data_IF_338180754861
#
_entry.id   IF_338180754861
#
_cell.length_a   1.000
_cell.length_b   1.000
_cell.length_c   1.000
_cell.angle_alpha   90.00
_cell.angle_beta   90.00
_cell.angle_gamma   90.00
#
_symmetry.space_group_name_H-M   'P 1'
#
loop_
_entity.id
_entity.type
_entity.pdbx_description
1 polymer ?
#
# COMPACT_ATOMS: atom_id res chain seq x y z
N UNK A 1 -12.46 -20.85 35.51
CA UNK A 1 -10.93 -20.13 35.28
C UNK A 1 -11.31 -18.89 34.80
N UNK A 2 -10.44 -17.63 35.44
CA UNK A 2 -10.19 -16.35 34.73
C UNK A 2 -9.41 -16.18 33.08
N UNK A 3 -10.21 -15.74 32.16
CA UNK A 3 -9.70 -15.63 30.65
C UNK A 3 -9.13 -14.14 30.88
N UNK A 4 -7.43 -14.18 30.81
CA UNK A 4 -6.02 -13.54 30.74
C UNK A 4 -6.11 -12.89 29.09
N UNK A 5 -6.11 -11.49 29.02
CA UNK A 5 -5.63 -10.96 27.81
C UNK A 5 -4.80 -9.99 27.85
N UNK A 6 -4.59 -9.65 26.83
CA UNK A 6 -3.01 -8.52 26.48
C UNK A 6 -3.55 -7.43 25.87
N UNK A 7 -2.82 -6.27 25.39
CA UNK A 7 -3.29 -5.36 24.57
C UNK A 7 -2.71 -6.10 23.48
N UNK A 8 -3.10 -5.22 22.20
CA UNK A 8 -2.68 -5.34 20.85
C UNK A 8 -1.53 -4.68 20.66
N UNK A 9 -0.63 -5.12 20.57
CA UNK A 9 0.42 -4.01 20.11
C UNK A 9 0.38 -3.23 18.88
N UNK A 10 -0.16 -3.50 18.23
CA UNK A 10 -0.82 -2.87 17.05
C UNK A 10 -1.92 -1.44 17.26
N UNK A 11 -2.41 -1.82 18.51
CA UNK A 11 -3.32 -0.73 19.10
C UNK A 11 -2.55 0.48 19.90
N UNK A 12 -1.67 -0.08 20.70
CA UNK A 12 -0.71 0.67 21.76
C UNK A 12 0.50 1.74 21.40
N UNK A 13 0.89 2.52 21.76
CA UNK A 13 2.39 2.94 21.51
C UNK A 13 3.07 2.01 22.65
N UNK A 14 4.35 1.36 21.56
CA UNK A 14 5.60 0.66 22.43
C UNK A 14 6.60 1.52 23.06
N UNK A 15 7.67 1.44 23.10
CA UNK A 15 8.90 2.06 23.83
C UNK A 15 9.22 2.88 22.25
N UNK A 16 8.95 2.40 21.47
CA UNK A 16 9.47 3.29 19.96
C UNK A 16 8.27 4.15 19.99
N UNK A 17 7.78 4.59 20.89
CA UNK A 17 6.80 5.81 20.21
C UNK A 17 6.00 6.04 19.42
N UNK A 18 5.97 4.55 18.70
CA UNK A 18 5.11 4.20 18.12
C UNK A 18 4.30 3.03 18.08
N UNK A 19 3.27 2.62 17.68
CA UNK A 19 2.71 1.71 17.47
C UNK A 19 3.03 0.59 16.52
N UNK A 20 3.03 -0.54 17.02
CA UNK A 20 3.93 -1.79 16.33
C UNK A 20 3.56 -1.88 14.39
N UNK A 21 2.54 -1.87 14.32
CA UNK A 21 2.19 -1.18 12.80
C UNK A 21 3.08 -0.51 12.08
N UNK A 22 3.33 0.64 12.92
CA UNK A 22 3.96 1.54 11.87
C UNK A 22 5.59 1.80 12.40
N UNK A 23 6.06 1.16 12.88
CA UNK A 23 7.39 0.66 12.79
C UNK A 23 8.28 0.36 11.77
N UNK A 24 9.25 0.60 11.12
CA UNK A 24 9.98 0.70 9.85
C UNK A 24 10.09 -0.48 8.81
N UNK A 25 9.87 -1.35 10.21
CA UNK A 25 10.06 -3.19 9.89
C UNK A 25 9.17 -3.53 9.48
N UNK A 26 7.88 -3.36 9.96
CA UNK A 26 6.69 -3.75 9.69
C UNK A 26 5.25 -3.19 9.22
N UNK A 27 6.21 -1.69 8.75
CA UNK A 27 4.78 -0.66 7.79
C UNK A 27 4.89 -0.98 6.75
N UNK A 28 5.08 -1.70 6.01
CA UNK A 28 4.74 -1.75 4.59
C UNK A 28 3.81 -3.11 4.88
N UNK A 29 4.35 -3.97 5.71
CA UNK A 29 3.54 -5.34 5.52
C UNK A 29 1.89 -4.65 6.41
N UNK A 30 1.79 -4.18 7.27
CA UNK A 30 0.96 -3.22 8.28
C UNK A 30 0.49 -2.03 7.21
N UNK A 31 0.83 -1.58 6.49
CA UNK A 31 -0.22 -0.51 5.22
C UNK A 31 -0.72 -1.91 4.17
N UNK A 32 -0.34 -3.14 3.55
CA UNK A 32 -0.82 -3.63 2.58
C UNK A 32 -2.12 -4.46 3.70
N UNK A 33 -1.90 -4.70 4.81
CA UNK A 33 -2.51 -5.70 5.82
C UNK A 33 -3.90 -4.50 6.54
N UNK A 34 -3.81 -3.38 6.38
CA UNK A 34 -4.43 -2.26 7.43
C UNK A 34 -5.74 -2.92 7.87
N UNK A 35 -6.81 -3.29 6.87
CA UNK A 35 -7.79 -4.16 7.16
C UNK A 35 -7.98 -5.06 8.84
N UNK A 36 -6.78 -5.57 9.08
CA UNK A 36 -6.78 -6.92 9.99
C UNK A 36 -6.22 -5.88 11.40
N UNK A 37 -5.72 -4.51 11.45
CA UNK A 37 -5.35 -3.82 12.26
C UNK A 37 -6.44 -2.43 12.74
N UNK A 38 -6.72 -1.56 11.34
CA UNK A 38 -7.62 -0.91 11.76
C UNK A 38 -9.33 -1.16 11.95
N UNK A 39 -9.94 -0.61 12.81
CA UNK A 39 -11.77 -0.88 12.61
C UNK A 39 -12.45 -0.43 11.88
N UNK A 40 -11.54 0.71 11.07
CA UNK A 40 -12.21 1.44 9.47
C UNK A 40 -11.12 1.63 8.66
N UNK A 41 -10.63 0.88 7.84
CA UNK A 41 -9.61 1.06 7.30
C UNK A 41 -10.10 0.74 5.42
N UNK A 42 -11.57 0.09 5.47
CA UNK A 42 -11.56 -0.11 4.16
C UNK A 42 -12.71 0.99 3.71
N UNK A 43 -12.68 1.55 2.63
CA UNK A 43 -13.91 2.50 1.92
C UNK A 43 -13.66 1.57 0.64
N UNK A 44 -15.33 1.38 0.28
CA UNK A 44 -15.04 0.52 -0.47
C UNK A 44 -15.52 0.90 -1.84
N UNK A 45 -16.22 2.45 -2.09
CA UNK A 45 -17.19 2.75 -3.38
C UNK A 45 -16.74 4.03 -3.77
N UNK A 46 -16.37 4.94 -4.27
CA UNK A 46 -16.76 6.29 -5.24
C UNK A 46 -18.33 6.03 -5.53
N UNK A 47 -18.93 6.72 -5.19
CA UNK A 47 -20.50 6.86 -5.98
C UNK A 47 -20.71 6.98 -7.40
N UNK A 48 -19.19 6.83 -8.02
CA UNK A 48 -19.18 7.05 -9.33
C UNK A 48 -17.92 6.64 -9.85
N UNK A 49 -17.59 5.24 -10.78
CA UNK A 49 -16.23 4.82 -10.82
C UNK A 49 -16.22 5.27 -12.54
N UNK A 50 -14.38 5.33 -12.34
CA UNK A 50 -14.03 6.11 -13.86
C UNK A 50 -12.73 4.38 -14.14
N UNK A 51 -13.73 4.15 -14.97
CA UNK A 51 -13.13 2.78 -15.85
C UNK A 51 -12.16 3.27 -16.70
N UNK A 52 -10.68 2.44 -15.87
CA UNK A 52 -9.45 2.79 -16.29
C UNK A 52 -9.49 1.86 -17.95
N UNK A 53 -8.73 2.78 -19.28
CA UNK A 53 -8.95 1.71 -20.22
C UNK A 53 -7.14 1.72 -20.54
N UNK A 54 -6.30 0.29 -20.76
CA UNK A 54 -5.16 0.16 -20.83
C UNK A 54 -4.79 1.10 -21.98
N UNK A 55 -3.39 1.68 -22.14
CA UNK A 55 -3.41 2.44 -23.36
C UNK A 55 -1.70 2.63 -23.15
N UNK A 56 -1.08 1.41 -23.19
CA UNK A 56 0.56 1.40 -22.27
C UNK A 56 1.64 1.88 -23.35
N UNK A 57 2.26 2.75 -22.89
CA UNK A 57 2.60 3.83 -23.46
C UNK A 57 4.52 3.22 -22.88
N UNK A 58 4.97 2.33 -23.75
CA UNK A 58 5.88 1.80 -24.12
C UNK A 58 7.78 3.07 -23.24
N UNK A 59 7.53 3.97 -23.58
CA UNK A 59 8.37 5.22 -23.19
C UNK A 59 8.48 5.84 -21.68
N UNK A 60 7.33 5.27 -21.18
CA UNK A 60 7.46 5.08 -19.76
C UNK A 60 8.14 4.50 -18.87
N UNK A 61 7.88 3.25 -19.15
CA UNK A 61 8.35 2.00 -18.77
C UNK A 61 10.14 1.58 -19.17
N UNK A 62 10.65 2.24 -20.31
CA UNK A 62 11.55 2.42 -20.56
C UNK A 62 12.67 3.78 -20.11
N UNK A 63 11.93 4.19 -19.05
CA UNK A 63 13.14 5.42 -18.00
C UNK A 63 13.60 4.38 -16.92
N UNK A 64 14.95 4.87 -17.27
CA UNK A 64 15.78 4.25 -16.62
C UNK A 64 15.53 4.68 -14.88
N UNK A 65 15.25 6.16 -14.45
CA UNK A 65 14.68 6.27 -13.46
C UNK A 65 13.60 5.79 -12.51
N UNK A 66 12.31 5.60 -13.59
CA UNK A 66 11.11 4.55 -13.10
C UNK A 66 11.69 3.26 -12.76
N UNK A 67 12.30 2.39 -13.49
CA UNK A 67 13.15 1.10 -13.52
C UNK A 67 13.84 1.00 -12.06
N UNK A 68 14.63 2.16 -11.96
CA UNK A 68 15.42 2.57 -10.67
C UNK A 68 14.81 2.34 -9.22
N UNK A 69 13.41 3.30 -9.16
CA UNK A 69 11.98 3.79 -8.44
C UNK A 69 11.84 2.44 -8.10
N UNK A 70 11.31 2.05 -8.69
CA UNK A 70 10.42 0.81 -9.06
C UNK A 70 11.21 -0.67 -8.52
N UNK A 71 12.35 -0.77 -8.04
CA UNK A 71 13.17 -1.94 -7.69
C UNK A 71 13.38 -0.94 -6.82
N UNK A 72 13.03 -0.56 -5.93
CA UNK A 72 13.57 -0.11 -4.31
C UNK A 72 12.55 -1.32 -3.66
N UNK A 73 13.74 -1.36 -2.12
CA UNK A 73 12.43 -2.56 -1.39
C UNK A 73 11.59 -2.10 -0.83
N UNK A 74 11.14 -0.55 -1.02
CA UNK A 74 10.15 0.25 -0.39
C UNK A 74 8.86 0.49 -1.64
N UNK A 75 8.88 0.45 -2.71
CA UNK A 75 7.91 0.33 -4.33
C UNK A 75 7.28 -0.39 -3.42
N UNK A 76 5.32 0.40 -4.05
CA UNK A 76 4.61 -0.85 -3.65
C UNK A 76 3.67 -0.99 -4.31
N UNK A 77 3.14 0.12 -5.49
CA UNK A 77 2.52 0.46 -6.50
C UNK A 77 2.45 1.44 -6.97
N UNK A 78 2.73 1.57 -8.57
CA UNK A 78 2.38 3.48 -9.45
C UNK A 78 1.31 2.25 -10.36
N UNK A 79 0.49 3.60 -10.56
CA UNK A 79 0.44 3.48 -11.89
C UNK A 79 0.04 5.41 -12.62
N UNK A 80 0.25 5.32 -13.64
CA UNK A 80 0.14 6.47 -14.36
C UNK A 80 -0.41 6.72 -15.35
N UNK A 81 -1.67 7.41 -15.34
CA UNK A 81 -3.10 7.88 -15.77
C UNK A 81 -2.81 9.14 -17.33
N UNK A 82 -3.44 9.14 -17.80
CA UNK A 82 -4.16 10.40 -18.14
C UNK A 82 -5.49 10.49 -19.08
N UNK A 83 -5.98 11.09 -18.47
CA UNK A 83 -7.91 11.16 -18.29
C UNK A 83 -8.27 9.83 -17.77
N UNK A 84 -8.70 8.88 -18.46
CA UNK A 84 -8.66 7.38 -18.18
C UNK A 84 -8.11 5.94 -18.68
N UNK A 85 -6.98 6.71 -19.43
CA UNK A 85 -6.42 5.97 -20.10
C UNK A 85 -5.40 5.19 -19.05
N UNK A 86 -4.97 4.29 -18.72
CA UNK A 86 -3.26 3.62 -18.05
C UNK A 86 -2.46 3.12 -18.86
N UNK A 87 -1.23 4.20 -18.64
CA UNK A 87 -0.61 4.56 -19.40
C UNK A 87 1.48 3.62 -19.21
N UNK A 88 0.84 3.41 -17.46
CA UNK A 88 2.50 3.15 -17.05
C UNK A 88 1.25 2.09 -16.10
N UNK A 89 1.82 0.76 -15.60
CA UNK A 89 1.49 0.21 -13.99
C UNK A 89 3.11 -0.65 -13.62
N UNK A 90 2.90 -0.94 -12.77
CA UNK A 90 4.10 -1.86 -11.97
C UNK A 90 3.43 -1.58 -10.08
N UNK A 91 3.66 -3.18 -10.02
CA UNK A 91 3.75 -3.82 -8.61
C UNK A 91 4.56 -4.15 -7.96
N UNK A 92 4.85 -4.20 -6.25
CA UNK A 92 5.69 -4.73 -5.71
C UNK A 92 5.15 -6.58 -6.39
N UNK A 93 5.44 -7.64 -5.61
CA UNK A 93 5.22 -8.64 -5.38
C UNK A 93 4.18 -8.83 -4.40
N UNK A 94 4.71 -7.94 -3.31
CA UNK A 94 3.42 -8.54 -2.36
C UNK A 94 2.07 -7.53 -2.24
N UNK A 95 1.95 -6.75 -3.27
CA UNK A 95 0.69 -5.86 -3.65
C UNK A 95 -0.60 -6.30 -3.41
#
# INVERSE_FOLDING_TARGET
MPIFTHPNPDLVVGPERQPRWNLAARRRASFHGLQHIARYSQSYRAGRVLDLRLSADLAIAAREDLRHLTSLPWFSAMAVTEGNRLLHQSYAPDF
#
